data_IF_022887560379
#
_entry.id   IF_022887560379
#
_cell.length_a   1.000
_cell.length_b   1.000
_cell.length_c   1.000
_cell.angle_alpha   90.00
_cell.angle_beta   90.00
_cell.angle_gamma   90.00
#
_symmetry.space_group_name_H-M   'P 1'
#
loop_
_entity.id
_entity.type
_entity.pdbx_description
1 polymer ?
#
# COMPACT_ATOMS: atom_id res chain seq x y z
N UNK A 1 73.35 22.83 -16.31
CA UNK A 1 72.39 24.21 -16.86
C UNK A 1 71.82 23.99 -15.77
N UNK A 2 72.15 25.65 -14.57
CA UNK A 2 71.14 25.63 -13.68
C UNK A 2 70.08 26.41 -13.85
N UNK A 3 69.18 25.77 -13.66
CA UNK A 3 67.97 26.82 -13.18
C UNK A 3 67.93 27.90 -13.01
N UNK A 4 67.32 28.95 -13.08
CA UNK A 4 67.33 30.34 -12.50
C UNK A 4 66.80 30.30 -10.96
N UNK A 5 66.42 30.51 -9.99
CA UNK A 5 66.01 30.61 -8.92
C UNK A 5 65.80 32.39 -9.29
N UNK A 6 64.74 32.86 -9.99
CA UNK A 6 64.58 34.49 -10.50
C UNK A 6 63.04 34.65 -10.87
N UNK A 7 62.03 34.35 -10.10
CA UNK A 7 60.52 34.74 -10.21
C UNK A 7 59.51 34.32 -8.70
N UNK A 8 59.81 34.26 -7.61
CA UNK A 8 59.07 33.80 -6.62
C UNK A 8 58.66 35.39 -5.59
N UNK A 9 59.15 36.51 -6.54
CA UNK A 9 58.52 37.72 -5.91
C UNK A 9 56.64 38.19 -6.27
N UNK A 10 55.92 37.41 -6.60
CA UNK A 10 54.65 37.96 -6.96
C UNK A 10 53.79 36.46 -6.10
N UNK A 11 54.06 35.99 -5.31
CA UNK A 11 53.54 34.75 -4.66
C UNK A 11 53.17 35.48 -3.37
N UNK A 12 51.72 35.54 -2.92
CA UNK A 12 50.95 35.67 -1.72
C UNK A 12 51.48 34.90 -0.42
N UNK A 13 52.25 35.61 0.89
CA UNK A 13 52.47 34.41 2.05
C UNK A 13 51.73 33.37 1.65
N UNK A 14 50.30 33.01 1.42
CA UNK A 14 50.11 31.67 1.21
C UNK A 14 50.32 30.75 0.51
N UNK A 15 50.34 31.50 -0.74
CA UNK A 15 50.95 30.44 -1.87
C UNK A 15 52.40 30.35 -1.51
N UNK A 16 53.30 31.26 -1.48
CA UNK A 16 54.26 30.27 -0.65
C UNK A 16 54.39 29.57 0.06
N UNK A 17 53.72 29.47 1.38
CA UNK A 17 53.43 28.46 2.27
C UNK A 17 53.17 27.04 1.88
N UNK A 18 51.99 26.86 0.67
CA UNK A 18 51.60 26.07 -0.17
C UNK A 18 52.44 25.52 -0.93
N UNK A 19 53.65 26.34 -1.73
CA UNK A 19 54.64 25.96 -2.40
C UNK A 19 55.74 25.37 -1.66
N UNK A 20 56.00 25.96 -0.25
CA UNK A 20 57.03 25.91 0.74
C UNK A 20 56.86 24.24 0.82
N UNK A 21 55.23 23.75 1.82
CA UNK A 21 55.03 22.75 2.33
C UNK A 21 55.01 21.40 1.01
N UNK A 22 54.39 21.86 -0.50
CA UNK A 22 54.65 20.72 -1.22
C UNK A 22 55.86 20.80 -1.97
N UNK A 23 57.03 21.29 -1.99
CA UNK A 23 58.45 21.35 -2.23
C UNK A 23 58.86 20.22 -1.27
N UNK A 24 58.85 20.44 -0.05
CA UNK A 24 59.43 19.62 1.29
C UNK A 24 58.69 18.21 0.75
N UNK A 25 57.40 17.85 0.61
CA UNK A 25 56.69 16.94 0.03
C UNK A 25 57.49 16.16 -0.46
N UNK A 26 57.77 16.79 -2.22
CA UNK A 26 58.50 16.19 -2.99
C UNK A 26 59.42 15.96 -3.22
N UNK A 27 60.63 16.97 -2.30
CA UNK A 27 61.68 16.14 -1.39
C UNK A 27 61.99 15.34 -1.16
N UNK A 28 60.91 14.62 0.27
CA UNK A 28 60.39 13.35 0.76
C UNK A 28 59.80 12.40 0.19
N UNK A 29 60.16 11.99 -1.51
CA UNK A 29 59.92 10.93 -2.04
C UNK A 29 58.30 11.36 -2.25
N UNK A 30 57.42 12.05 -1.91
CA UNK A 30 56.05 11.74 -2.15
C UNK A 30 55.77 11.04 -1.68
N UNK A 31 55.54 10.77 -0.33
CA UNK A 31 54.92 9.67 0.39
C UNK A 31 53.37 10.15 0.75
N UNK A 32 52.50 8.68 0.70
CA UNK A 32 51.34 9.12 1.64
C UNK A 32 51.34 10.34 2.94
N UNK A 33 52.13 9.45 3.56
CA UNK A 33 52.78 10.06 5.06
C UNK A 33 52.66 11.27 4.63
N UNK A 34 53.37 12.16 3.76
CA UNK A 34 53.92 13.14 3.66
C UNK A 34 53.08 14.09 3.31
N UNK A 35 51.53 13.00 2.44
CA UNK A 35 50.41 13.64 1.43
C UNK A 35 49.59 14.36 3.09
N UNK A 36 49.66 13.16 3.81
CA UNK A 36 48.89 13.34 5.28
C UNK A 36 49.26 14.63 5.69
N UNK A 37 49.80 14.87 6.29
CA UNK A 37 50.73 15.91 6.78
C UNK A 37 50.54 17.64 6.39
N UNK A 38 50.95 17.66 4.83
CA UNK A 38 50.63 18.79 3.78
C UNK A 38 48.74 19.09 4.07
N UNK A 39 47.96 17.81 4.00
CA UNK A 39 46.53 18.09 4.15
C UNK A 39 46.20 18.58 5.95
N UNK A 40 46.85 17.74 6.84
CA UNK A 40 46.42 18.14 7.98
C UNK A 40 47.21 19.90 8.34
N UNK A 41 48.21 20.57 7.78
CA UNK A 41 48.43 21.94 8.41
C UNK A 41 47.72 22.48 6.55
N UNK A 42 47.16 22.39 5.86
CA UNK A 42 46.57 23.49 4.70
C UNK A 42 45.10 23.40 5.70
N UNK A 43 44.20 21.93 6.58
CA UNK A 43 43.28 22.43 7.28
C UNK A 43 43.06 22.79 8.06
N UNK A 44 43.98 22.50 8.94
CA UNK A 44 44.24 23.14 10.73
C UNK A 44 44.04 24.28 10.31
N UNK A 45 45.21 25.21 9.74
CA UNK A 45 45.27 26.78 9.48
C UNK A 45 44.66 27.43 8.26
N UNK A 46 43.45 26.58 8.00
CA UNK A 46 42.99 27.51 7.26
C UNK A 46 42.81 27.74 5.75
N UNK A 47 43.94 27.33 5.49
CA UNK A 47 45.13 28.14 4.01
C UNK A 47 44.22 27.95 2.67
N UNK A 48 43.70 27.02 2.93
CA UNK A 48 43.29 26.73 1.26
C UNK A 48 41.74 28.16 1.24
N UNK A 49 41.17 28.63 2.27
CA UNK A 49 40.00 29.38 2.52
C UNK A 49 40.83 30.82 2.11
N UNK A 50 42.02 31.33 2.14
CA UNK A 50 43.14 32.30 1.80
C UNK A 50 43.93 32.64 0.70
N UNK A 51 43.88 31.48 0.27
CA UNK A 51 44.67 30.65 -1.67
C UNK A 51 43.94 31.35 -2.61
N UNK A 52 44.59 32.08 -3.26
CA UNK A 52 44.24 33.16 -4.29
C UNK A 52 43.50 32.12 -5.20
N UNK A 53 42.50 32.02 -6.19
CA UNK A 53 42.27 30.66 -6.98
C UNK A 53 42.66 30.90 -8.03
N UNK A 54 43.56 31.93 -8.97
CA UNK A 54 44.49 32.21 -9.94
C UNK A 54 45.63 33.02 -9.76
N UNK A 55 46.32 33.34 -11.28
CA UNK A 55 47.14 34.67 -10.94
C UNK A 55 46.61 35.92 -11.14
N UNK A 56 45.36 36.38 -11.32
CA UNK A 56 44.71 37.25 -11.35
C UNK A 56 43.03 37.64 -10.53
N UNK A 57 43.29 36.53 -9.96
CA UNK A 57 41.82 36.36 -9.17
C UNK A 57 42.35 36.94 -7.60
N UNK A 58 41.29 37.83 -7.08
CA UNK A 58 41.74 38.17 -5.52
C UNK A 58 40.55 37.30 -4.25
N UNK A 59 39.83 36.86 -5.19
CA UNK A 59 38.94 35.50 -4.43
C UNK A 59 39.68 34.49 -4.16
N UNK A 60 39.58 33.79 -2.74
CA UNK A 60 40.01 32.24 -2.22
C UNK A 60 38.58 31.35 -3.44
N UNK A 61 39.55 30.37 -2.94
CA UNK A 61 38.53 29.23 -3.46
C UNK A 61 37.15 29.18 -2.84
N UNK A 62 36.51 29.00 -3.29
CA UNK A 62 34.45 28.63 -2.87
C UNK A 62 34.33 27.59 -2.63
N UNK A 63 35.27 25.90 -3.14
CA UNK A 63 35.18 24.92 -3.01
C UNK A 63 36.67 23.91 -2.48
N UNK A 64 36.41 23.01 -1.74
CA UNK A 64 37.69 22.28 -1.17
C UNK A 64 38.42 21.06 -2.38
N UNK A 65 37.20 21.10 -2.69
CA UNK A 65 37.71 20.16 -4.53
C UNK A 65 38.21 20.85 -5.16
N UNK A 66 37.96 22.00 -5.60
CA UNK A 66 38.83 23.18 -6.65
C UNK A 66 40.11 23.32 -5.88
N UNK A 67 40.23 23.45 -4.84
CA UNK A 67 41.59 24.10 -4.50
C UNK A 67 42.66 22.19 -4.32
N UNK A 68 41.70 21.53 -4.24
CA UNK A 68 42.27 20.21 -4.26
C UNK A 68 43.05 20.42 -5.62
N UNK A 69 42.09 19.99 -6.69
CA UNK A 69 42.44 20.17 -8.17
C UNK A 69 43.62 21.07 -8.61
N UNK A 70 43.07 21.96 -8.18
CA UNK A 70 43.57 23.61 -8.67
C UNK A 70 45.97 23.22 -8.98
N UNK A 71 46.14 23.52 -9.84
CA UNK A 71 47.39 23.55 -9.95
C UNK A 71 48.47 23.93 -9.17
N UNK A 72 49.36 23.48 -8.67
CA UNK A 72 50.92 24.18 -8.04
C UNK A 72 50.59 25.61 -8.67
N UNK A 73 51.23 26.84 -7.71
CA UNK A 73 51.24 26.92 -6.49
C UNK A 73 50.06 27.48 -5.94
N UNK A 74 48.34 27.23 -6.71
CA UNK A 74 47.43 27.36 -6.07
C UNK A 74 46.59 26.83 -5.26
N UNK A 75 46.73 25.30 -5.91
CA UNK A 75 46.22 24.01 -5.12
C UNK A 75 47.47 22.63 -5.13
N UNK A 76 46.74 21.88 -4.77
CA UNK A 76 47.45 20.76 -4.55
C UNK A 76 48.05 19.66 -5.24
N UNK A 77 47.17 20.15 -7.28
CA UNK A 77 46.87 19.03 -8.24
C UNK A 77 46.28 18.29 -8.24
N UNK A 78 45.87 17.53 -7.60
CA UNK A 78 45.01 15.99 -7.53
C UNK A 78 43.85 16.03 -7.60
N UNK A 79 43.44 14.96 -7.98
CA UNK A 79 42.23 14.22 -7.83
C UNK A 79 41.33 14.16 -6.49
N UNK A 80 40.20 14.89 -5.88
CA UNK A 80 39.48 14.30 -4.88
C UNK A 80 39.69 12.85 -4.44
N UNK A 81 39.17 12.21 -5.43
CA UNK A 81 38.99 10.43 -5.18
C UNK A 81 40.44 9.93 -4.49
N UNK A 82 41.71 10.20 -5.42
CA UNK A 82 42.89 10.69 -5.19
C UNK A 82 43.08 10.33 -3.75
N UNK A 83 42.74 12.24 -2.92
CA UNK A 83 42.89 12.42 -1.84
C UNK A 83 42.16 11.32 -0.83
N UNK A 84 40.71 11.13 -1.19
CA UNK A 84 39.89 9.58 -0.57
C UNK A 84 40.66 8.56 -0.43
N UNK A 85 41.45 8.46 -1.45
CA UNK A 85 42.53 7.03 -1.39
C UNK A 85 43.37 7.16 -0.47
N UNK A 86 44.29 7.94 0.08
CA UNK A 86 45.23 8.35 0.79
C UNK A 86 44.73 8.57 1.88
N UNK A 87 43.75 8.62 2.39
CA UNK A 87 42.98 9.14 3.88
C UNK A 87 43.18 7.59 4.55
N UNK A 88 42.64 6.91 3.47
CA UNK A 88 42.42 5.61 3.99
C UNK A 88 43.54 4.86 4.27
N UNK A 89 45.26 5.15 4.07
CA UNK A 89 46.39 5.25 4.44
C UNK A 89 46.89 5.45 5.31
N UNK A 90 47.13 4.46 6.70
CA UNK A 90 48.04 5.13 8.32
C UNK A 90 48.99 5.54 7.63
N UNK A 91 48.93 7.12 8.54
CA UNK A 91 50.30 7.45 8.24
C UNK A 91 51.34 7.51 9.47
N UNK A 92 52.82 6.89 8.59
CA UNK A 92 53.74 5.77 9.60
C UNK A 92 53.96 6.18 10.97
N UNK A 93 53.81 7.61 11.90
CA UNK A 93 53.61 7.98 13.22
C UNK A 93 52.34 7.99 14.05
N UNK A 94 51.27 7.42 13.64
CA UNK A 94 49.64 6.70 13.66
C UNK A 94 50.19 6.16 15.13
N UNK A 95 51.10 5.38 15.19
CA UNK A 95 51.40 4.87 16.86
C UNK A 95 51.37 6.04 18.11
N UNK A 96 51.52 6.86 17.55
CA UNK A 96 51.92 8.30 18.98
C UNK A 96 50.50 8.78 18.74
N UNK A 97 50.04 8.84 20.25
CA UNK A 97 48.44 9.15 20.18
C UNK A 97 48.39 10.89 19.89
N UNK A 98 49.02 11.65 20.08
CA UNK A 98 48.62 12.88 19.38
C UNK A 98 48.42 13.41 18.03
N UNK A 99 49.84 12.39 17.24
CA UNK A 99 49.69 12.42 16.04
C UNK A 99 48.20 11.84 15.42
N UNK A 100 48.08 10.52 15.70
CA UNK A 100 46.52 9.60 15.48
C UNK A 100 45.24 10.85 15.58
N UNK A 101 45.25 11.81 16.87
CA UNK A 101 44.27 12.51 17.19
C UNK A 101 44.14 13.13 15.91
N UNK A 102 44.97 14.06 15.68
CA UNK A 102 45.57 15.21 14.46
C UNK A 102 45.15 14.75 13.23
N UNK A 103 45.75 13.66 12.98
CA UNK A 103 45.49 12.47 11.79
C UNK A 103 43.87 12.78 11.54
N UNK A 104 43.02 11.69 12.38
CA UNK A 104 41.85 11.91 12.71
C UNK A 104 40.82 12.66 12.71
N UNK A 105 41.04 14.04 13.36
CA UNK A 105 40.97 15.24 12.69
C UNK A 105 40.75 15.69 11.76
N UNK A 106 42.23 15.86 11.16
CA UNK A 106 42.01 16.22 9.60
C UNK A 106 41.30 15.05 8.42
N UNK A 107 41.46 13.96 9.13
CA UNK A 107 40.43 13.33 8.28
C UNK A 107 38.84 13.23 7.81
N UNK A 108 38.73 13.76 9.15
CA UNK A 108 36.82 13.85 9.75
C UNK A 108 36.85 15.84 8.60
N UNK A 109 37.69 15.83 9.05
CA UNK A 109 37.17 17.42 8.48
C UNK A 109 37.36 17.61 6.95
N UNK A 110 38.89 16.66 6.54
CA UNK A 110 38.50 16.84 4.77
C UNK A 110 37.16 16.15 4.27
N UNK A 111 37.16 14.83 5.04
CA UNK A 111 36.11 13.95 4.58
C UNK A 111 34.33 14.80 4.27
N UNK A 112 34.03 15.82 5.51
CA UNK A 112 33.38 16.32 5.97
C UNK A 112 33.13 17.66 4.84
N UNK A 113 34.26 18.24 4.03
CA UNK A 113 33.94 19.25 3.17
C UNK A 113 33.67 18.21 1.67
N UNK A 114 34.60 17.50 1.67
CA UNK A 114 33.90 16.78 0.04
C UNK A 114 32.84 16.30 0.47
N UNK A 115 32.66 15.66 1.01
CA UNK A 115 31.29 15.40 1.50
C UNK A 115 30.02 16.14 1.63
N UNK A 116 30.47 17.45 1.85
CA UNK A 116 29.21 18.73 1.26
C UNK A 116 28.93 18.87 0.07
N UNK A 117 30.30 18.61 -1.17
CA UNK A 117 30.86 18.76 -2.78
C UNK A 117 30.05 17.71 -3.10
N UNK A 118 29.75 16.19 -2.39
CA UNK A 118 29.13 15.32 -2.89
C UNK A 118 30.58 14.09 -3.15
N UNK A 119 31.53 14.33 -2.79
CA UNK A 119 32.60 13.53 -3.15
C UNK A 119 32.77 12.46 -1.83
N UNK A 120 32.49 11.47 -1.67
CA UNK A 120 32.10 10.43 -0.65
C UNK A 120 33.10 9.43 -0.87
N UNK A 121 33.45 9.24 -1.44
CA UNK A 121 34.24 7.62 -2.31
C UNK A 121 33.62 6.45 -1.55
N UNK A 122 32.36 6.56 -2.42
CA UNK A 122 31.62 5.48 -2.06
C UNK A 122 31.81 4.80 -3.57
N UNK A 123 32.06 4.06 -3.78
CA UNK A 123 31.72 3.28 -5.19
C UNK A 123 30.64 2.51 -5.65
N UNK A 124 30.61 2.00 -6.96
CA UNK A 124 29.64 0.85 -7.03
C UNK A 124 29.44 -0.10 -6.62
N UNK A 125 30.92 -0.95 -6.50
CA UNK A 125 30.76 -2.23 -5.85
C UNK A 125 30.36 -1.81 -4.26
N UNK A 126 30.69 -0.89 -3.70
CA UNK A 126 29.91 -0.76 -2.55
C UNK A 126 28.53 -0.33 -2.85
N UNK A 127 27.96 0.03 -3.29
CA UNK A 127 26.36 0.68 -3.67
C UNK A 127 25.68 -0.76 -3.92
N UNK A 128 26.23 -1.72 -4.79
CA UNK A 128 25.86 -2.75 -5.08
C UNK A 128 25.71 -4.14 -3.93
N UNK A 129 26.90 -3.93 -3.09
CA UNK A 129 26.80 -5.17 -1.90
C UNK A 129 25.58 -4.25 -0.57
N UNK A 130 26.02 -3.11 -0.40
CA UNK A 130 24.84 -2.41 -0.04
C UNK A 130 23.35 -2.45 -0.11
N UNK A 131 22.61 -2.12 -1.16
CA UNK A 131 21.39 -2.69 -1.99
C UNK A 131 21.08 -4.13 -1.97
N UNK A 132 22.25 -5.10 -1.96
CA UNK A 132 21.80 -6.73 -1.60
C UNK A 132 21.34 -6.17 -0.45
N UNK A 133 22.39 -6.18 0.90
CA UNK A 133 22.45 -6.48 2.28
C UNK A 133 20.95 -5.53 2.52
N UNK A 134 20.45 -4.46 2.19
CA UNK A 134 18.91 -3.54 2.08
C UNK A 134 18.12 -4.80 1.70
N UNK A 135 18.27 -5.65 0.75
CA UNK A 135 17.19 -6.16 0.32
C UNK A 135 17.19 -7.43 1.33
N UNK A 136 18.43 -8.19 1.93
CA UNK A 136 18.52 -8.98 3.17
C UNK A 136 18.02 -8.55 4.43
N UNK A 137 17.72 -7.38 4.83
CA UNK A 137 17.54 -6.81 6.09
C UNK A 137 15.58 -6.71 5.84
N UNK A 138 15.28 -7.27 7.56
CA UNK A 138 13.43 -7.70 7.32
C UNK A 138 12.49 -6.77 6.70
N UNK A 139 11.77 -7.23 6.55
CA UNK A 139 10.39 -6.69 5.32
C UNK A 139 9.59 -6.13 6.84
N UNK A 140 10.04 -6.08 8.09
CA UNK A 140 9.25 -4.84 8.93
C UNK A 140 9.51 -3.43 8.88
N UNK A 141 10.12 -3.00 8.37
CA UNK A 141 10.79 -1.72 7.37
C UNK A 141 11.20 -0.80 8.72
N UNK A 142 11.94 0.23 8.84
CA UNK A 142 12.91 0.95 9.61
C UNK A 142 13.75 1.99 8.89
N UNK A 143 13.57 3.09 10.01
CA UNK A 143 13.87 4.07 9.64
C UNK A 143 15.56 4.07 9.03
N UNK A 144 16.48 3.60 9.01
CA UNK A 144 17.61 2.83 7.95
C UNK A 144 17.14 2.56 7.27
N UNK A 145 16.18 1.78 6.53
CA UNK A 145 15.95 1.44 5.11
C UNK A 145 15.18 2.43 4.04
N UNK A 146 14.31 3.28 4.90
CA UNK A 146 14.41 4.69 4.41
C UNK A 146 15.43 5.82 4.10
N UNK A 147 16.06 5.54 5.14
CA UNK A 147 17.48 7.09 4.97
C UNK A 147 18.88 6.01 3.73
N UNK A 148 18.73 4.63 3.96
CA UNK A 148 19.55 4.17 2.56
C UNK A 148 18.78 4.83 1.08
N UNK A 149 17.23 4.27 1.25
CA UNK A 149 16.78 4.34 0.37
C UNK A 149 16.73 6.06 -0.45
N UNK A 150 16.59 7.20 0.93
CA UNK A 150 16.87 8.69 0.00
C UNK A 150 18.09 8.78 0.60
N UNK A 151 19.64 8.60 0.29
CA UNK A 151 20.72 8.18 0.18
C UNK A 151 21.03 7.86 -1.41
N UNK A 152 20.50 6.98 -1.58
CA UNK A 152 20.85 6.38 -2.99
C UNK A 152 19.48 6.87 -4.42
N UNK A 153 18.55 7.02 -3.88
CA UNK A 153 17.26 7.08 -4.80
C UNK A 153 16.63 8.57 -5.45
N UNK A 154 17.04 9.11 -6.32
CA UNK A 154 16.06 9.97 -6.75
C UNK A 154 14.56 9.96 -6.90
N UNK A 155 14.06 10.95 -6.82
CA UNK A 155 12.66 11.43 -7.52
C UNK A 155 12.13 11.25 -8.60
N UNK A 156 13.22 11.16 -9.31
CA UNK A 156 12.55 11.14 -10.67
C UNK A 156 11.61 10.44 -11.77
N UNK A 157 10.90 11.15 -12.21
CA UNK A 157 9.90 10.51 -13.27
C UNK A 157 10.58 9.52 -13.95
N UNK A 158 10.39 8.20 -14.10
CA UNK A 158 10.54 7.64 -15.50
C UNK A 158 11.67 7.59 -16.40
N UNK A 159 12.18 6.90 -15.84
CA UNK A 159 13.83 5.90 -16.92
C UNK A 159 14.35 7.07 -18.18
N UNK A 160 14.49 8.07 -18.05
CA UNK A 160 15.00 8.95 -18.80
C UNK A 160 15.01 10.15 -18.37
N UNK A 161 16.20 10.33 -17.99
CA UNK A 161 17.25 11.21 -18.50
C UNK A 161 18.19 11.62 -16.99
N UNK A 162 19.23 11.14 -18.07
CA UNK A 162 20.81 11.59 -17.07
C UNK A 162 20.32 12.99 -16.69
N UNK A 163 20.50 13.00 -15.07
CA UNK A 163 20.45 14.15 -14.16
C UNK A 163 21.65 14.81 -14.22
N UNK A 164 21.97 15.22 -15.54
CA UNK A 164 23.08 16.27 -15.90
C UNK A 164 22.57 17.40 -15.39
N UNK A 165 22.34 17.69 -14.02
CA UNK A 165 22.44 18.23 -13.25
C UNK A 165 23.85 19.19 -13.19
N UNK A 166 23.67 20.56 -14.21
CA UNK A 166 25.23 21.17 -14.67
C UNK A 166 25.96 21.84 -13.35
N UNK A 167 27.11 20.90 -13.00
CA UNK A 167 27.97 21.10 -11.61
C UNK A 167 28.80 20.38 -11.54
N UNK A 168 29.76 20.30 -11.79
CA UNK A 168 31.02 19.20 -11.21
C UNK A 168 31.04 18.49 -9.52
N UNK A 169 29.94 18.02 -9.60
CA UNK A 169 30.14 16.46 -8.03
C UNK A 169 30.29 15.47 -9.18
N UNK A 170 31.70 15.36 -8.94
CA UNK A 170 32.21 13.80 -9.20
C UNK A 170 32.09 12.53 -8.20
N UNK A 171 30.83 12.79 -7.39
CA UNK A 171 30.18 11.71 -6.63
C UNK A 171 29.61 10.48 -7.37
N UNK A 172 29.61 9.74 -6.84
CA UNK A 172 27.99 8.33 -7.71
C UNK A 172 26.76 9.55 -7.98
N UNK A 173 26.14 9.55 -8.77
CA UNK A 173 24.67 9.84 -8.72
C UNK A 173 23.78 9.29 -8.11
N UNK A 174 22.75 9.49 -8.15
CA UNK A 174 21.42 8.74 -7.42
C UNK A 174 21.18 8.01 -8.67
N UNK A 175 20.34 6.49 -8.11
CA UNK A 175 19.32 5.52 -8.84
C UNK A 175 18.16 6.20 -9.33
N UNK A 176 17.33 5.79 -10.04
CA UNK A 176 16.06 6.07 -10.08
C UNK A 176 15.79 4.38 -9.30
N UNK A 177 14.00 4.95 -8.72
CA UNK A 177 13.72 3.95 -8.17
C UNK A 177 13.60 2.44 -8.84
N UNK A 178 13.35 2.58 -10.31
CA UNK A 178 13.13 1.35 -10.83
C UNK A 178 14.44 0.33 -10.72
N UNK A 179 15.42 1.42 -10.95
CA UNK A 179 17.08 0.90 -11.37
C UNK A 179 17.38 0.00 -9.97
N UNK A 180 17.19 0.65 -8.43
CA UNK A 180 17.19 0.32 -7.54
C UNK A 180 16.46 -1.32 -6.86
N UNK A 181 15.07 -1.08 -7.66
CA UNK A 181 14.05 -2.16 -7.25
C UNK A 181 15.05 -3.25 -8.00
N UNK A 182 15.57 -3.53 -9.61
CA UNK A 182 16.00 -4.44 -10.60
C UNK A 182 17.37 -4.58 -9.71
N UNK A 183 18.12 -3.46 -8.86
CA UNK A 183 19.51 -4.55 -8.30
C UNK A 183 19.25 -5.10 -6.80
N UNK A 184 17.72 -4.68 -6.45
CA UNK A 184 17.49 -5.56 -4.64
C UNK A 184 16.46 -6.19 -5.05
N UNK A 185 16.24 -6.89 -6.36
CA UNK A 185 15.19 -7.72 -6.26
C UNK A 185 13.70 -7.47 -5.91
N UNK A 186 13.25 -6.28 -5.40
CA UNK A 186 11.84 -5.46 -4.88
C UNK A 186 11.50 -5.40 -6.25
N UNK A 187 10.06 -4.76 -5.85
CA UNK A 187 9.45 -3.44 -6.42
C UNK A 187 9.60 -1.97 -6.33
N UNK A 188 9.59 -1.47 -7.73
CA UNK A 188 9.84 0.29 -7.54
C UNK A 188 8.93 1.12 -6.82
N UNK A 189 7.50 0.46 -6.54
CA UNK A 189 6.46 0.49 -5.62
C UNK A 189 6.66 0.96 -3.99
N UNK A 190 7.94 -0.41 -3.57
CA UNK A 190 8.30 -0.39 -2.14
C UNK A 190 9.14 0.57 -2.38
N UNK A 191 10.28 0.62 -3.16
CA UNK A 191 11.50 1.48 -3.07
C UNK A 191 10.44 3.17 -2.67
N UNK A 192 9.54 3.18 -3.63
CA UNK A 192 9.04 5.07 -3.55
C UNK A 192 8.20 4.91 -2.40
N UNK A 193 8.06 3.84 -1.68
CA UNK A 193 7.13 4.15 -0.36
C UNK A 193 8.00 4.23 1.23
N UNK A 194 9.17 3.70 1.10
CA UNK A 194 10.53 4.29 2.03
C UNK A 194 10.83 5.37 1.35
N UNK A 195 10.92 6.35 0.32
CA UNK A 195 11.59 7.88 -0.05
C UNK A 195 9.78 8.55 0.28
N UNK A 196 8.74 8.03 -0.24
CA UNK A 196 7.46 8.88 0.39
C UNK A 196 7.48 8.93 2.06
N UNK A 197 7.55 8.40 3.10
CA UNK A 197 7.48 8.15 3.91
C UNK A 197 8.88 8.92 4.75
N UNK A 198 10.08 8.91 4.14
CA UNK A 198 11.01 9.78 4.27
C UNK A 198 10.70 11.42 4.14
N UNK A 199 10.42 11.49 3.10
CA UNK A 199 9.91 13.27 2.85
C UNK A 199 9.03 13.29 3.65
N UNK A 200 7.40 12.97 4.04
CA UNK A 200 7.04 12.73 4.85
C UNK A 200 7.57 13.40 6.36
N UNK A 201 8.04 12.05 6.77
CA UNK A 201 8.48 12.37 8.09
C UNK A 201 9.78 14.06 7.93
N UNK A 202 10.14 14.58 7.10
CA UNK A 202 11.11 15.64 6.66
C UNK A 202 10.14 16.56 6.89
N UNK A 203 8.82 16.86 6.42
CA UNK A 203 7.76 18.00 6.26
C UNK A 203 7.80 17.65 7.62
N UNK A 204 7.13 17.00 8.11
CA UNK A 204 6.84 16.55 10.13
C UNK A 204 8.00 17.32 10.87
N UNK A 205 9.21 17.41 10.16
CA UNK A 205 10.38 17.87 11.04
C UNK A 205 10.81 16.68 12.04
N UNK A 206 10.50 15.57 11.87
CA UNK A 206 11.50 14.50 12.75
C UNK A 206 12.55 14.07 12.28
N UNK A 207 12.50 14.25 11.06
CA UNK A 207 14.30 14.28 10.34
C UNK A 207 14.48 15.42 9.66
N UNK A 208 15.95 16.03 9.79
CA UNK A 208 15.95 17.06 9.20
C UNK A 208 16.67 17.27 8.07
N UNK A 209 16.94 16.45 7.36
CA UNK A 209 17.58 16.52 5.92
C UNK A 209 16.50 15.66 5.24
N UNK A 210 16.18 16.44 3.90
CA UNK A 210 15.22 15.28 2.83
C UNK A 210 16.05 14.61 1.73
N UNK A 211 15.38 13.84 1.17
CA UNK A 211 16.24 13.56 -0.12
C UNK A 211 16.48 13.87 -0.49
N UNK A 212 16.23 15.17 -0.75
CA UNK A 212 17.39 16.11 -1.90
C UNK A 212 19.12 16.33 -1.52
N UNK A 213 18.68 16.58 0.21
CA UNK A 213 19.91 17.11 0.71
C UNK A 213 21.19 15.56 0.90
N UNK A 214 20.19 14.59 0.85
CA UNK A 214 21.23 13.22 1.25
C UNK A 214 22.09 13.00 -0.32
N UNK A 215 23.13 12.39 -0.22
CA UNK A 215 23.83 11.50 -1.13
C UNK A 215 24.55 10.18 -0.87
N UNK A 216 24.59 9.64 -1.91
CA UNK A 216 25.22 7.92 -2.08
C UNK A 216 26.36 8.29 -1.08
N UNK A 217 26.64 7.34 0.32
CA UNK A 217 27.66 7.75 1.20
C UNK A 217 27.86 8.46 2.33
N UNK A 218 26.56 8.94 2.49
CA UNK A 218 26.29 9.85 3.41
C UNK A 218 26.79 9.12 5.23
N UNK A 219 27.29 9.77 6.19
CA UNK A 219 27.60 9.65 7.41
C UNK A 219 25.97 8.85 7.74
N UNK A 220 25.69 7.53 8.60
CA UNK A 220 24.50 7.96 9.29
C UNK A 220 24.75 8.98 10.14
N UNK A 221 23.13 9.09 10.28
CA UNK A 221 22.82 9.96 11.16
C UNK A 221 21.16 9.28 12.17
N UNK A 222 21.89 10.31 13.13
CA UNK A 222 20.80 9.75 14.38
C UNK A 222 19.49 9.99 13.80
N UNK A 223 18.87 8.63 14.09
CA UNK A 223 17.55 8.18 13.86
C UNK A 223 16.37 8.56 14.81
N UNK A 224 15.08 8.76 14.56
CA UNK A 224 14.57 8.58 15.28
C UNK A 224 13.52 7.59 15.80
N UNK A 225 13.27 7.19 17.11
CA UNK A 225 12.53 6.06 17.70
C UNK A 225 11.81 5.37 16.31
N UNK A 226 12.04 4.00 16.71
CA UNK A 226 10.70 3.18 15.77
C UNK A 226 8.96 3.34 15.86
N UNK A 227 9.01 3.73 17.36
CA UNK A 227 7.94 3.88 17.71
C UNK A 227 6.72 5.01 16.32
N UNK A 228 7.96 5.81 16.28
CA UNK A 228 7.02 6.83 15.58
C UNK A 228 7.09 6.71 13.84
N UNK A 229 7.83 5.67 13.17
CA UNK A 229 7.54 5.44 11.90
C UNK A 229 6.37 4.87 11.36
N UNK A 230 6.12 3.97 12.07
CA UNK A 230 4.40 3.51 11.51
C UNK A 230 3.61 4.67 11.08
N UNK A 231 3.48 5.91 11.89
CA UNK A 231 2.45 7.12 11.43
C UNK A 231 3.14 7.48 9.72
N UNK A 232 4.47 7.44 9.40
CA UNK A 232 4.86 8.25 7.93
C UNK A 232 5.21 6.85 6.90
N UNK A 233 5.18 5.59 7.59
CA UNK A 233 5.17 4.47 6.44
C UNK A 233 3.90 3.61 6.16
N UNK A 234 3.28 3.83 6.16
CA UNK A 234 1.92 3.53 5.94
C UNK A 234 1.26 2.55 5.07
N UNK A 235 0.56 1.51 5.59
CA UNK A 235 0.14 0.05 4.25
C UNK A 235 -0.68 0.73 3.46
N UNK A 236 -0.25 -0.26 2.03
CA UNK A 236 -0.83 0.06 0.62
C UNK A 236 -2.37 0.94 0.40
N UNK A 237 -2.30 2.06 0.24
CA UNK A 237 -3.39 2.82 -0.09
C UNK A 237 -5.17 2.77 0.71
N UNK A 238 -4.97 1.34 1.93
CA UNK A 238 -5.98 0.83 2.60
C UNK A 238 -6.89 2.57 2.54
N UNK A 239 -6.68 3.06 4.03
CA UNK A 239 -7.09 4.06 4.60
C UNK A 239 -7.65 5.30 3.67
N UNK A 240 -7.02 5.90 2.33
CA UNK A 240 -7.56 6.63 1.35
C UNK A 240 -8.87 6.26 0.30
N UNK A 241 -9.22 5.17 0.56
CA UNK A 241 -10.22 4.79 -0.22
C UNK A 241 -11.83 4.77 0.59
N UNK A 242 -12.58 5.05 -0.27
CA UNK A 242 -14.12 5.45 0.46
C UNK A 242 -14.67 3.91 1.23
N UNK A 243 -14.41 3.39 0.51
CA UNK A 243 -14.33 1.44 1.55
C UNK A 243 -13.53 1.72 2.79
N UNK A 244 -12.08 2.65 2.61
CA UNK A 244 -11.30 2.28 3.86
C UNK A 244 -12.02 2.73 5.12
N UNK A 245 -12.12 4.30 4.45
CA UNK A 245 -12.67 5.03 5.78
C UNK A 245 -14.13 4.50 6.17
N UNK A 246 -14.83 3.58 5.43
CA UNK A 246 -15.94 2.79 6.49
C UNK A 246 -15.56 1.90 7.21
N UNK A 247 -14.62 1.00 6.80
CA UNK A 247 -13.78 -0.15 7.77
C UNK A 247 -13.08 0.81 9.04
N UNK A 248 -12.53 2.17 8.95
CA UNK A 248 -12.26 2.65 9.91
C UNK A 248 -13.01 3.33 11.01
N UNK A 249 -14.27 3.63 9.97
CA UNK A 249 -15.32 3.73 11.15
C UNK A 249 -16.04 2.87 12.12
N UNK A 250 -16.23 1.89 11.32
CA UNK A 250 -16.90 0.40 11.76
C UNK A 250 -15.62 -0.05 12.72
N UNK A 251 -14.14 0.30 12.82
CA UNK A 251 -13.90 -0.51 13.75
C UNK A 251 -13.77 0.89 15.25
N UNK A 252 -13.71 2.01 14.96
CA UNK A 252 -13.56 2.71 16.20
C UNK A 252 -15.20 2.94 16.94
N UNK A 253 -16.43 2.38 16.36
CA UNK A 253 -17.34 2.03 16.88
C UNK A 253 -17.24 0.50 17.87
N UNK A 254 -16.59 -0.22 17.16
CA UNK A 254 -16.33 -1.99 17.42
C UNK A 254 -15.34 -1.21 18.95
N UNK A 255 -14.68 -0.32 19.04
CA UNK A 255 -13.45 -0.16 20.16
C UNK A 255 -11.99 -0.83 19.45
N UNK A 256 -11.95 -1.41 18.08
CA UNK A 256 -10.69 -1.73 17.62
C UNK A 256 -10.23 -0.41 17.15
N UNK A 257 -8.88 -0.63 17.37
CA UNK A 257 -7.89 0.35 16.01
C UNK A 257 -7.56 0.56 15.03
N UNK A 258 -8.18 1.56 13.77
CA UNK A 258 -8.96 1.34 12.73
C UNK A 258 -7.25 0.48 11.95
N UNK A 259 -6.42 0.81 12.26
CA UNK A 259 -5.39 0.34 11.56
C UNK A 259 -5.12 -1.00 11.65
N UNK A 260 -5.86 -1.67 12.34
CA UNK A 260 -5.50 -3.17 12.86
C UNK A 260 -7.18 -3.82 11.88
N UNK A 261 -7.78 -3.13 11.80
CA UNK A 261 -9.39 -3.57 10.76
C UNK A 261 -8.34 -3.23 9.13
N UNK A 262 -7.28 -2.35 9.36
CA UNK A 262 -7.12 -2.25 7.23
C UNK A 262 -6.27 -3.54 7.36
N UNK A 263 -5.26 -3.56 8.12
CA UNK A 263 -4.66 -4.90 7.53
C UNK A 263 -5.28 -5.85 8.01
N UNK A 264 -6.38 -6.35 8.42
CA UNK A 264 -6.93 -8.02 8.32
C UNK A 264 -7.78 -7.92 6.89
N UNK A 265 -8.06 -7.17 6.41
CA UNK A 265 -8.69 -6.34 5.53
C UNK A 265 -7.57 -6.76 3.89
N UNK A 266 -6.50 -5.97 4.24
CA UNK A 266 -5.60 -6.57 3.43
C UNK A 266 -5.28 -7.97 3.19
N UNK A 267 -5.33 -8.62 3.97
CA UNK A 267 -5.18 -10.44 4.44
C UNK A 267 -6.18 -10.95 4.03
N UNK A 268 -7.10 -11.44 3.26
CA UNK A 268 -8.50 -11.94 3.37
C UNK A 268 -7.92 -13.19 3.40
N UNK A 269 -6.90 -14.13 3.13
CA UNK A 269 -6.55 -15.61 2.98
C UNK A 269 -6.16 -15.32 4.89
N UNK A 270 -5.31 -14.78 5.56
CA UNK A 270 -4.92 -15.01 7.10
C UNK A 270 -6.71 -14.64 7.49
N UNK A 271 -7.40 -14.17 7.07
CA UNK A 271 -8.72 -13.90 8.16
C UNK A 271 -9.26 -15.58 7.62
N UNK A 272 -9.18 -16.17 6.32
CA UNK A 272 -10.13 -17.43 6.07
C UNK A 272 -9.71 -18.74 7.08
N UNK A 273 -8.17 -18.28 6.94
CA UNK A 273 -7.41 -19.38 7.91
C UNK A 273 -7.87 -19.34 9.40
N UNK A 274 -7.61 -17.52 10.37
CA UNK A 274 -8.41 -17.80 11.05
C UNK A 274 -10.08 -18.16 11.36
N UNK A 275 -10.74 -18.42 10.39
CA UNK A 275 -12.18 -18.46 10.78
C UNK A 275 -12.11 -20.03 10.71
N UNK A 276 -11.56 -20.53 9.98
CA UNK A 276 -11.20 -22.39 10.18
C UNK A 276 -10.62 -23.00 11.21
N UNK A 277 -9.19 -22.40 11.64
CA UNK A 277 -8.91 -22.84 12.71
C UNK A 277 -9.52 -22.45 14.29
N UNK A 278 -10.71 -21.42 14.29
CA UNK A 278 -10.87 -20.88 15.81
C UNK A 278 -12.74 -21.02 15.66
N UNK A 279 -12.90 -21.63 16.57
CA UNK A 279 -14.60 -21.73 16.56
C UNK A 279 -15.06 -20.44 17.17
N UNK A 280 -14.27 -19.51 18.20
CA UNK A 280 -15.30 -18.19 18.38
C UNK A 280 -14.99 -17.13 17.26
N UNK A 281 -14.33 -17.46 16.14
CA UNK A 281 -13.92 -16.40 15.11
C UNK A 281 -14.98 -16.91 13.94
N UNK A 282 -14.90 -18.10 14.38
CA UNK A 282 -16.40 -18.63 13.19
C UNK A 282 -17.18 -18.07 13.26
N UNK A 283 -17.82 -17.84 14.77
CA UNK A 283 -18.98 -18.03 15.66
C UNK A 283 -18.91 -15.78 15.46
N UNK A 284 -18.34 -15.68 15.18
CA UNK A 284 -18.30 -13.77 15.27
C UNK A 284 -18.64 -13.82 14.18
N UNK A 285 -17.72 -14.25 12.71
CA UNK A 285 -17.96 -14.10 11.36
C UNK A 285 -19.57 -14.47 11.37
N UNK A 286 -20.17 -15.62 11.90
CA UNK A 286 -21.61 -16.00 11.39
C UNK A 286 -22.50 -15.05 11.79
N UNK A 287 -22.05 -14.53 13.36
CA UNK A 287 -23.03 -13.42 13.85
C UNK A 287 -22.89 -11.81 12.86
N UNK A 288 -22.05 -11.41 11.83
CA UNK A 288 -21.60 -10.58 11.69
C UNK A 288 -22.30 -10.56 9.94
N UNK A 289 -22.69 -11.86 9.68
CA UNK A 289 -23.36 -11.89 8.28
C UNK A 289 -24.75 -12.18 8.53
N UNK A 290 -25.25 -13.00 9.76
CA UNK A 290 -26.58 -12.75 10.44
C UNK A 290 -26.99 -11.11 9.91
N UNK A 291 -26.44 -10.44 10.94
CA UNK A 291 -26.56 -8.56 10.96
C UNK A 291 -26.84 -8.20 9.28
N UNK A 292 -25.58 -8.50 8.79
CA UNK A 292 -25.96 -8.05 7.49
C UNK A 292 -27.11 -8.37 6.66
N UNK A 293 -27.50 -9.63 6.61
CA UNK A 293 -28.55 -10.02 5.96
C UNK A 293 -30.09 -9.52 6.99
N UNK A 294 -30.10 -9.43 7.75
CA UNK A 294 -31.26 -8.82 8.44
C UNK A 294 -30.98 -7.64 7.98
N UNK A 295 -30.30 -6.83 7.89
CA UNK A 295 -30.66 -5.42 7.28
C UNK A 295 -30.76 -5.03 5.73
N UNK A 296 -30.11 -6.21 5.04
CA UNK A 296 -30.42 -6.88 3.80
C UNK A 296 -32.00 -6.71 3.12
N UNK A 297 -32.06 -7.84 4.05
CA UNK A 297 -33.45 -7.77 4.47
C UNK A 297 -34.67 -7.04 4.73
N UNK A 298 -34.59 -5.94 5.91
CA UNK A 298 -35.12 -4.71 6.06
C UNK A 298 -35.58 -3.56 5.19
N UNK A 299 -34.14 -3.75 4.15
CA UNK A 299 -34.70 -2.75 2.96
C UNK A 299 -35.86 -3.37 2.17
N UNK A 300 -35.24 -4.74 1.54
CA UNK A 300 -36.38 -5.53 0.31
C UNK A 300 -38.20 -5.11 1.54
N UNK A 301 -37.79 -5.49 2.25
CA UNK A 301 -39.47 -5.49 3.24
C UNK A 301 -40.07 -4.26 3.40
N UNK A 302 -39.01 -3.36 3.65
CA UNK A 302 -39.93 -1.99 3.70
C UNK A 302 -39.90 -0.96 2.32
N UNK A 303 -39.24 -1.80 1.44
CA UNK A 303 -39.60 -1.32 0.13
C UNK A 303 -40.64 -1.95 -0.41
N UNK A 304 -41.41 -3.29 -0.31
CA UNK A 304 -42.38 -3.81 -0.73
C UNK A 304 -43.63 -3.64 0.41
N UNK A 305 -43.43 -2.80 1.58
CA UNK A 305 -44.58 -2.42 2.16
C UNK A 305 -44.59 -0.77 1.49
N UNK A 306 -44.02 -0.15 1.26
CA UNK A 306 -44.05 1.04 0.51
C UNK A 306 -44.89 0.91 -0.83
N UNK A 307 -44.63 -0.31 -1.72
CA UNK A 307 -44.92 -0.48 -3.09
C UNK A 307 -46.27 -0.72 -2.93
N UNK A 308 -46.86 -2.12 -1.85
CA UNK A 308 -47.91 -1.96 -1.42
C UNK A 308 -49.14 -1.22 -1.27
N UNK A 309 -48.67 -0.71 -0.40
CA UNK A 309 -49.25 0.82 0.11
C UNK A 309 -49.98 1.70 -1.00
N UNK A 310 -48.33 2.14 -1.81
CA UNK A 310 -48.55 3.30 -2.60
C UNK A 310 -49.22 2.65 -4.06
N UNK A 311 -49.08 1.64 -4.77
CA UNK A 311 -49.19 1.05 -5.43
C UNK A 311 -51.29 0.58 -4.88
N UNK A 312 -51.16 0.09 -4.22
CA UNK A 312 -52.62 -1.13 -4.01
C UNK A 312 -52.04 -2.40 -4.82
N UNK A 313 -51.11 -2.31 -5.40
CA UNK A 313 -50.86 -3.83 -5.95
C UNK A 313 -49.86 -4.85 -5.28
N UNK A 314 -50.79 -5.97 -5.46
CA UNK A 314 -49.89 -7.12 -4.42
C UNK A 314 -49.72 -8.29 -5.21
N UNK A 315 -48.90 -9.45 -4.72
CA UNK A 315 -49.02 -10.60 -5.23
C UNK A 315 -49.49 -11.34 -3.77
N UNK A 316 -50.52 -12.22 -4.48
CA UNK A 316 -51.00 -13.49 -3.37
C UNK A 316 -49.92 -14.41 -2.99
N UNK A 317 -50.04 -15.30 -2.17
CA UNK A 317 -48.91 -16.06 -2.07
C UNK A 317 -48.65 -17.76 -3.47
N UNK A 318 -49.39 -17.61 -4.48
CA UNK A 318 -49.29 -17.93 -4.96
C UNK A 318 -48.87 -17.17 -6.46
N UNK A 319 -48.74 -16.53 -6.15
CA UNK A 319 -47.87 -15.17 -7.39
C UNK A 319 -48.63 -14.43 -7.85
N UNK A 320 -50.18 -14.85 -7.51
CA UNK A 320 -51.45 -13.74 -8.27
C UNK A 320 -50.98 -12.76 -8.12
N UNK A 321 -51.51 -11.77 -9.55
CA UNK A 321 -51.13 -10.24 -9.39
C UNK A 321 -52.44 -9.83 -8.75
N UNK A 322 -52.93 -8.94 -7.87
CA UNK A 322 -54.18 -8.40 -7.18
C UNK A 322 -53.86 -7.08 -6.72
N UNK A 323 -55.64 -6.28 -7.27
CA UNK A 323 -55.29 -4.81 -6.84
C UNK A 323 -56.16 -5.08 -5.67
N UNK A 324 -55.51 -3.99 -3.75
CA UNK A 324 -56.24 -4.57 -2.90
C UNK A 324 -56.95 -3.25 -2.72
N UNK A 325 -58.04 -3.84 -1.80
CA UNK A 325 -59.69 -2.97 -1.89
C UNK A 325 -59.10 -1.92 -0.95
N UNK A 326 -59.81 -0.68 -0.75
CA UNK A 326 -59.93 0.81 -0.40
C UNK A 326 -58.87 0.71 1.50
N UNK A 327 -59.95 0.03 1.69
CA UNK A 327 -59.42 -0.95 3.00
C UNK A 327 -58.23 -1.51 3.71
N UNK A 328 -57.85 -2.19 3.04
CA UNK A 328 -56.46 -2.89 2.76
C UNK A 328 -55.38 -2.30 2.86
N UNK A 329 -55.92 -0.99 1.50
CA UNK A 329 -54.72 -0.82 1.87
C UNK A 329 -54.33 0.93 2.27
N UNK A 330 -55.67 1.32 2.86
CA UNK A 330 -55.48 1.99 4.35
C UNK A 330 -55.14 1.87 5.31
N UNK A 331 -55.08 0.28 5.70
CA UNK A 331 -54.50 0.07 6.22
C UNK A 331 -53.04 -0.75 6.56
N UNK A 332 -52.77 -1.04 5.35
CA UNK A 332 -51.15 -0.86 4.21
C UNK A 332 -50.41 0.32 4.35
N UNK A 333 -51.02 1.27 4.65
CA UNK A 333 -50.64 2.58 4.80
C UNK A 333 -49.89 3.14 6.04
N UNK A 334 -50.70 2.70 7.37
CA UNK A 334 -50.30 2.98 8.59
C UNK A 334 -49.06 2.08 8.75
N UNK A 335 -48.80 1.12 8.21
CA UNK A 335 -47.41 0.25 8.40
C UNK A 335 -46.21 1.03 7.62
N UNK A 336 -46.68 2.21 7.00
CA UNK A 336 -45.51 2.85 5.79
C UNK A 336 -44.45 3.82 6.32
N UNK A 337 -45.06 4.67 7.71
CA UNK A 337 -44.89 5.13 8.79
C UNK A 337 -43.70 4.27 10.06
N UNK A 338 -43.89 2.79 10.10
CA UNK A 338 -43.29 2.14 10.33
C UNK A 338 -41.72 1.82 10.15
N UNK A 339 -41.84 1.30 8.65
CA UNK A 339 -41.03 1.24 7.97
C UNK A 339 -40.49 2.38 7.12
N UNK A 340 -40.61 3.72 7.71
CA UNK A 340 -39.86 5.19 7.01
C UNK A 340 -39.04 5.59 8.51
N UNK A 341 -39.20 5.21 9.27
CA UNK A 341 -38.71 5.25 10.80
C UNK A 341 -37.30 4.76 10.57
N UNK A 342 -36.42 5.98 10.31
CA UNK A 342 -34.65 5.53 10.61
C UNK A 342 -34.31 4.40 11.67
N UNK A 343 -34.72 4.54 12.65
CA UNK A 343 -34.71 3.71 13.79
C UNK A 343 -35.44 2.59 13.88
N UNK A 344 -36.03 2.19 13.30
CA UNK A 344 -37.05 0.58 12.79
C UNK A 344 -35.94 -0.31 13.09
N UNK A 345 -36.01 -1.32 13.88
CA UNK A 345 -35.10 -1.83 13.68
C UNK A 345 -35.83 -3.07 12.60
N UNK A 346 -34.74 -4.18 12.24
CA UNK A 346 -34.98 -5.55 11.19
C UNK A 346 -36.33 -6.00 11.79
N UNK A 347 -36.78 -6.44 13.15
CA UNK A 347 -37.85 -7.12 13.57
C UNK A 347 -39.05 -6.28 13.39
N UNK A 348 -39.45 -4.65 13.88
CA UNK A 348 -40.10 -3.78 13.47
C UNK A 348 -40.66 -4.11 12.18
N UNK A 349 -39.46 -3.93 11.46
CA UNK A 349 -39.73 -3.70 10.00
C UNK A 349 -40.31 -5.22 9.33
N UNK A 350 -40.12 -6.26 9.81
CA UNK A 350 -40.55 -8.08 9.46
C UNK A 350 -41.67 -7.79 10.07
N UNK A 351 -42.38 -6.90 11.18
CA UNK A 351 -43.48 -7.36 11.80
C UNK A 351 -44.92 -6.72 10.79
N UNK A 352 -44.39 -5.69 10.23
CA UNK A 352 -44.77 -4.47 9.22
C UNK A 352 -45.14 -5.49 8.08
N UNK A 353 -44.02 -5.86 7.60
CA UNK A 353 -44.19 -6.84 6.47
C UNK A 353 -45.24 -8.44 6.70
N UNK A 354 -45.21 -8.84 7.84
CA UNK A 354 -45.89 -9.79 7.89
C UNK A 354 -47.26 -9.15 8.23
N UNK A 355 -47.85 -8.40 8.62
CA UNK A 355 -49.42 -7.84 8.62
C UNK A 355 -49.54 -7.34 7.53
N UNK A 356 -48.76 -6.60 6.24
CA UNK A 356 -49.29 -6.39 5.05
C UNK A 356 -49.52 -7.80 4.10
N UNK A 357 -48.85 -9.18 4.68
CA UNK A 357 -49.03 -10.11 4.02
C UNK A 357 -50.30 -10.52 4.78
N UNK A 358 -50.45 -10.75 5.97
CA UNK A 358 -51.81 -10.81 6.39
C UNK A 358 -53.02 -10.54 5.60
N UNK A 359 -52.95 -9.09 5.37
CA UNK A 359 -54.34 -7.87 4.43
C UNK A 359 -54.15 -8.57 3.34
N UNK A 360 -53.47 -9.33 2.74
CA UNK A 360 -53.31 -9.75 1.79
C UNK A 360 -54.08 -11.30 1.39
N UNK A 361 -53.75 -12.27 2.46
CA UNK A 361 -54.34 -13.03 3.04
C UNK A 361 -55.75 -13.08 2.87
N UNK A 362 -56.26 -11.99 4.12
CA UNK A 362 -57.56 -11.53 4.15
C UNK A 362 -58.02 -11.21 2.88
N UNK A 363 -57.78 -10.22 2.38
CA UNK A 363 -58.15 -10.02 1.02
C UNK A 363 -59.04 -10.96 -0.14
N UNK A 364 -57.59 -11.84 0.10
CA UNK A 364 -58.43 -13.30 -0.70
C UNK A 364 -58.94 -14.49 -0.47
N UNK A 365 -59.51 -14.17 1.19
CA UNK A 365 -59.93 -15.20 1.56
C UNK A 365 -61.61 -14.42 1.74
N UNK A 366 -61.44 -13.07 1.19
CA UNK A 366 -62.81 -12.55 1.49
C UNK A 366 -63.42 -12.43 0.18
N UNK A 367 -62.20 -12.28 -1.35
CA UNK A 367 -62.84 -12.59 -2.42
C UNK A 367 -63.04 -14.20 -2.83
N UNK A 368 -64.07 -14.98 -3.10
CA UNK A 368 -64.51 -16.15 -3.64
C UNK A 368 -63.55 -16.41 -5.55
N UNK A 369 -63.93 -15.07 -6.05
CA UNK A 369 -63.12 -15.25 -7.35
C UNK A 369 -61.50 -15.80 -7.28
N UNK A 370 -60.92 -14.40 -6.45
CA UNK A 370 -59.62 -14.27 -6.06
C UNK A 370 -58.93 -15.99 -5.85
N UNK A 371 -59.79 -16.40 -4.57
CA UNK A 371 -59.49 -17.82 -3.78
C UNK A 371 -59.33 -18.50 -5.61
N UNK A 372 -60.44 -18.70 -5.69
CA UNK A 372 -60.81 -20.08 -7.27
C UNK A 372 -59.69 -19.39 -7.76
N UNK A 373 -59.27 -18.22 -8.23
CA UNK A 373 -58.06 -18.07 -9.30
C UNK A 373 -56.75 -18.61 -9.04
N UNK A 374 -56.44 -18.26 -7.42
CA UNK A 374 -55.61 -18.58 -6.36
C UNK A 374 -54.89 -19.77 -6.47
N UNK A 375 -56.16 -20.75 -6.14
CA UNK A 375 -55.94 -22.31 -6.21
C UNK A 375 -56.02 -23.24 -7.48
N UNK A 376 -56.36 -22.15 -8.47
CA UNK A 376 -55.86 -22.70 -10.06
C UNK A 376 -54.03 -22.52 -10.02
N UNK A 377 -53.73 -21.13 -9.59
CA UNK A 377 -52.46 -20.55 -10.26
C UNK A 377 -51.92 -21.61 -9.19
N UNK A 378 -51.71 -21.75 -7.91
CA UNK A 378 -51.18 -23.00 -6.82
C UNK A 378 -51.29 -24.24 -7.66
N UNK A 379 -52.34 -24.93 -7.60
CA UNK A 379 -52.75 -26.52 -8.66
C UNK A 379 -51.51 -26.45 -9.94
N UNK A 380 -51.89 -25.34 -11.09
CA UNK A 380 -51.14 -25.50 -12.22
C UNK A 380 -49.31 -25.01 -11.92
N UNK A 381 -49.08 -24.49 -11.02
CA UNK A 381 -47.50 -24.24 -10.72
C UNK A 381 -46.94 -25.57 -10.16
N UNK A 382 -47.95 -25.84 -9.60
CA UNK A 382 -47.32 -27.51 -8.99
C UNK A 382 -47.53 -28.55 -9.86
N UNK A 383 -48.71 -28.52 -10.39
CA UNK A 383 -48.17 -29.39 -11.50
C UNK A 383 -47.19 -28.94 -12.90
N UNK A 384 -47.10 -28.04 -13.45
CA UNK A 384 -46.13 -27.95 -14.43
C UNK A 384 -44.74 -27.73 -13.29
N UNK A 385 -44.30 -27.47 -12.25
CA UNK A 385 -42.96 -27.85 -11.58
C UNK A 385 -42.68 -29.19 -11.28
N UNK A 386 -43.80 -30.29 -11.05
CA UNK A 386 -43.69 -31.58 -11.20
C UNK A 386 -43.18 -32.21 -12.53
N UNK A 387 -43.87 -31.51 -13.69
CA UNK A 387 -43.70 -32.42 -14.54
C UNK A 387 -42.55 -32.05 -15.16
N UNK A 388 -41.56 -30.65 -14.99
CA UNK A 388 -40.52 -30.44 -15.54
C UNK A 388 -39.64 -30.87 -14.69
N UNK A 389 -39.57 -31.24 -13.73
CA UNK A 389 -39.01 -32.03 -12.16
C UNK A 389 -38.73 -33.83 -12.85
N UNK A 390 -39.71 -34.22 -13.63
CA UNK A 390 -39.99 -36.05 -13.99
C UNK A 390 -39.08 -35.66 -15.60
N UNK A 391 -39.35 -34.34 -16.13
CA UNK A 391 -38.47 -34.57 -17.49
C UNK A 391 -37.03 -34.42 -17.20
N UNK A 392 -36.77 -33.61 -15.81
CA UNK A 392 -34.95 -33.66 -15.80
C UNK A 392 -34.30 -35.01 -15.86
N UNK A 393 -35.07 -35.70 -15.19
CA UNK A 393 -34.95 -37.01 -14.80
C UNK A 393 -33.68 -37.63 -15.99
N UNK A 394 -32.72 -38.12 -16.15
CA UNK A 394 -31.79 -38.99 -17.22
C UNK A 394 -32.57 -40.15 -16.54
N UNK A 395 -33.00 -41.33 -17.88
CA UNK A 395 -33.47 -42.44 -18.27
C UNK A 395 -32.28 -42.79 -17.73
N UNK A 396 -31.06 -43.38 -18.18
CA UNK A 396 -29.69 -44.03 -18.40
C UNK A 396 -29.13 -43.76 -16.57
N UNK A 397 -28.73 -42.54 -16.37
CA UNK A 397 -29.57 -42.33 -14.89
C UNK A 397 -30.50 -42.94 -13.94
N UNK A 398 -31.97 -42.88 -14.01
CA UNK A 398 -32.79 -43.43 -13.70
C UNK A 398 -32.80 -45.09 -13.87
N UNK A 399 -31.86 -45.57 -14.73
CA UNK A 399 -31.86 -47.31 -15.35
C UNK A 399 -31.01 -47.77 -14.39
N UNK A 400 -29.76 -46.63 -14.26
CA UNK A 400 -28.69 -47.41 -13.47
C UNK A 400 -28.80 -47.78 -11.65
N UNK A 401 -30.05 -46.83 -11.18
CA UNK A 401 -30.37 -47.01 -9.81
C UNK A 401 -31.21 -47.88 -9.24
N UNK A 402 -32.12 -48.56 -10.47
CA UNK A 402 -33.70 -48.89 -10.37
C UNK A 402 -33.44 -50.05 -9.24
N UNK A 403 -34.32 -49.85 -8.39
CA UNK A 403 -35.12 -50.61 -7.61
C UNK A 403 -35.95 -50.93 -7.40
N UNK A 404 -36.73 -51.84 -6.59
CA UNK A 404 -38.21 -52.17 -5.89
C UNK A 404 -39.27 -50.96 -5.45
N UNK A 405 -38.50 -50.39 -4.49
CA UNK A 405 -38.99 -49.68 -4.20
C UNK A 405 -39.01 -48.16 -5.00
N UNK A 406 -37.97 -47.66 -5.65
CA UNK A 406 -37.69 -46.69 -6.76
C UNK A 406 -39.22 -47.15 -7.84
N UNK A 407 -39.34 -48.16 -7.93
CA UNK A 407 -40.19 -48.51 -8.88
C UNK A 407 -41.92 -48.82 -8.03
N UNK A 408 -42.22 -48.59 -6.90
CA UNK A 408 -42.87 -48.57 -6.50
C UNK A 408 -43.28 -46.97 -6.35
N UNK A 409 -42.77 -46.16 -6.01
CA UNK A 409 -42.52 -45.00 -5.89
C UNK A 409 -43.56 -44.15 -7.14
N UNK A 410 -42.56 -44.52 -8.25
CA UNK A 410 -43.40 -44.14 -9.57
C UNK A 410 -44.78 -44.52 -10.15
N UNK A 411 -44.45 -45.87 -9.76
CA UNK A 411 -46.30 -46.43 -9.65
C UNK A 411 -47.10 -45.23 -8.55
N UNK A 412 -46.70 -45.29 -7.86
CA UNK A 412 -47.62 -44.43 -6.46
C UNK A 412 -48.10 -43.18 -7.11
N UNK A 413 -47.34 -42.07 -7.75
CA UNK A 413 -46.96 -40.81 -8.29
C UNK A 413 -48.00 -41.06 -9.30
N UNK A 414 -47.77 -42.29 -10.44
CA UNK A 414 -49.00 -42.26 -11.56
C UNK A 414 -50.13 -42.69 -11.11
N UNK A 415 -51.03 -43.28 -10.19
CA UNK A 415 -51.68 -43.32 -9.35
C UNK A 415 -52.28 -42.63 -9.27
N UNK A 416 -51.90 -41.32 -8.38
CA UNK A 416 -51.88 -40.50 -7.57
C UNK A 416 -52.70 -39.15 -8.87
N UNK A 417 -51.57 -39.53 -9.90
CA UNK A 417 -52.14 -38.29 -10.91
C UNK A 417 -53.28 -38.58 -11.40
N UNK A 418 -53.39 -39.83 -11.57
CA UNK A 418 -54.82 -40.61 -12.55
C UNK A 418 -55.58 -40.36 -11.45
N UNK A 419 -56.04 -40.00 -10.33
CA UNK A 419 -56.88 -39.51 -9.14
C UNK A 419 -57.43 -38.29 -9.49
N UNK A 420 -56.18 -37.81 -9.95
CA UNK A 420 -56.35 -35.69 -9.65
C UNK A 420 -57.00 -35.79 -11.30
N UNK A 421 -56.67 -36.21 -12.63
CA UNK A 421 -56.78 -36.19 -13.87
C UNK A 421 -58.95 -36.82 -13.89
N UNK A 422 -59.55 -37.95 -13.08
CA UNK A 422 -60.24 -38.29 -13.16
C UNK A 422 -61.56 -37.21 -12.56
N UNK A 423 -61.34 -36.44 -11.21
CA UNK A 423 -61.61 -35.77 -10.11
C UNK A 423 -62.16 -34.47 -11.39
N UNK A 424 -61.37 -34.28 -12.36
CA UNK A 424 -61.34 -33.10 -13.41
C UNK A 424 -61.94 -33.67 -14.46
N UNK A 425 -63.00 -35.06 -15.03
CA UNK A 425 -63.24 -35.11 -16.46
C UNK A 425 -64.61 -34.65 -16.11
N UNK A 426 -65.18 -34.06 -17.05
CA UNK A 426 -66.19 -33.71 -17.08
C UNK A 426 -67.32 -34.92 -16.77
N UNK A 427 -68.78 -35.05 -15.98
CA UNK A 427 -69.46 -35.56 -16.09
C UNK A 427 -69.85 -36.24 -17.23
N UNK A 428 -69.74 -37.74 -17.53
CA UNK A 428 -70.33 -38.29 -18.65
C UNK A 428 -71.19 -37.68 -19.22
N UNK A 429 -71.39 -37.29 -20.22
CA UNK A 429 -72.84 -36.91 -20.85
C UNK A 429 -73.39 -38.21 -21.20
N UNK A 430 -74.82 -37.96 -20.44
CA UNK A 430 -75.23 -39.61 -20.16
C UNK A 430 -75.85 -38.87 -21.76
N UNK A 431 -75.80 -40.06 -22.66
CA UNK A 431 -76.85 -39.82 -24.11
C UNK A 431 -78.19 -39.99 -23.65
N UNK A 432 -78.26 -39.06 -24.00
CA UNK A 432 -80.16 -38.86 -24.32
C UNK A 432 -79.68 -38.60 -25.49
N UNK A 433 -80.27 -39.59 -26.47
CA UNK A 433 -81.43 -39.94 -27.95
C UNK A 433 -81.77 -41.25 -27.35
N UNK A 434 -82.62 -41.93 -27.32
CA UNK A 434 -84.13 -42.14 -27.73
C UNK A 434 -84.54 -43.38 -28.93
#
# INVERSE_FOLDING_TARGET
MTVRVESNSYLTEEQQRVYQLRSSLERNGGTPGGFLDLLAAVVSDGTWRQVPAGVNADAPFTSFSDFIEAKPPFGLGHKPEYVLKVLQVPHPHEGVPEIRKRMNAMRAEVQKMLAQEGITGYSEEQRDRDITAWAALDRSGGWWLAFFVACQVSKGADGNRNSAGNGKADGLPKISAAEFARRSRTSAERVLRYLRAWEAAKEAGVVQLGAADLRPGNDPMELPSDEVWGRFYGPRNGAASERGALIAAAAEVAGIRPTKALEVKENPTALKVAIIADQRTAEAAKEALDVRAAEARKVERAQYVRQVAGDGKAKTPAGLPIELPAQAKAKAAAYVAVVEDEKATPEAVAEAYEAVQALIVETVASDPEITIREQRTRFTKTLTSTVRSIESIDPDDLLAVADDGLRASIVAAQKRINELADLLAPPASSHRDA
#
